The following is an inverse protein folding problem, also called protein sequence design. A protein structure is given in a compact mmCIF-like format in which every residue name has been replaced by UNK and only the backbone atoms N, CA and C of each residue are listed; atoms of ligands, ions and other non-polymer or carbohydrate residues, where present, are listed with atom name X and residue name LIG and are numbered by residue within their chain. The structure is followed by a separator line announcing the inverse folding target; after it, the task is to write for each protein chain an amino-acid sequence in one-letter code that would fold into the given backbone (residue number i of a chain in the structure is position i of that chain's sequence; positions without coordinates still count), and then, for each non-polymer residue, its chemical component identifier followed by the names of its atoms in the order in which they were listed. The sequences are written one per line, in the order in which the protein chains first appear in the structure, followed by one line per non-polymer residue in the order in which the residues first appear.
data_IF_329183445932
#
_entry.id   IF_329183445932
#
_cell.length_a   1.000
_cell.length_b   1.000
_cell.length_c   1.000
_cell.angle_alpha   90.00
_cell.angle_beta   90.00
_cell.angle_gamma   90.00
#
_symmetry.space_group_name_H-M   'P 1'
#
loop_
_entity.id
_entity.type
_entity.pdbx_description
1 polymer ?
#
# COMPACT_ATOMS: atom_id res chain seq x y z
N UNK A 1 -8.86 -11.63 -43.09
CA UNK A 1 -7.07 -11.50 -41.83
C UNK A 1 -6.24 -12.74 -41.50
N UNK A 2 -5.72 -12.73 -41.96
CA UNK A 2 -4.29 -14.03 -41.15
C UNK A 2 -4.57 -14.67 -40.47
N UNK A 3 -4.93 -16.07 -40.51
CA UNK A 3 -4.84 -17.04 -39.40
C UNK A 3 -3.29 -16.47 -38.41
N UNK A 4 -2.22 -16.43 -39.14
CA UNK A 4 -1.36 -16.19 -38.20
C UNK A 4 -1.24 -14.41 -37.49
N UNK A 5 -2.01 -13.89 -37.92
CA UNK A 5 -2.62 -12.54 -37.03
C UNK A 5 -3.32 -12.75 -35.95
N UNK A 6 -3.99 -13.56 -35.80
CA UNK A 6 -4.87 -14.00 -35.24
C UNK A 6 -4.68 -14.98 -34.34
N UNK A 7 -3.49 -15.48 -34.47
CA UNK A 7 -2.95 -16.63 -33.25
C UNK A 7 -1.77 -15.44 -33.16
N UNK A 8 -1.07 -14.43 -33.51
CA UNK A 8 -0.11 -13.42 -32.68
C UNK A 8 -0.85 -12.65 -31.44
N UNK A 9 -2.41 -12.48 -31.80
CA UNK A 9 -3.31 -11.55 -30.74
C UNK A 9 -3.80 -12.49 -29.79
N UNK A 10 -4.13 -13.60 -29.91
CA UNK A 10 -4.26 -14.77 -28.93
C UNK A 10 -2.91 -14.68 -28.14
N UNK A 11 -1.84 -14.82 -28.55
CA UNK A 11 -0.49 -14.84 -27.44
C UNK A 11 -0.28 -14.12 -27.04
N UNK A 12 -0.69 -12.72 -27.79
CA UNK A 12 -0.27 -11.41 -26.87
C UNK A 12 -1.30 -11.27 -25.88
N UNK A 13 -2.71 -11.24 -26.01
CA UNK A 13 -3.73 -11.74 -24.82
C UNK A 13 -3.80 -12.21 -23.71
N UNK A 14 -2.93 -13.03 -24.35
CA UNK A 14 -3.01 -14.47 -23.08
C UNK A 14 -1.13 -14.25 -22.25
N UNK A 15 -0.57 -14.17 -22.74
CA UNK A 15 0.65 -14.03 -22.15
C UNK A 15 1.12 -12.25 -21.70
N UNK A 16 0.68 -11.39 -22.58
CA UNK A 16 0.31 -9.80 -22.40
C UNK A 16 0.48 -9.62 -20.78
N UNK A 17 -0.55 -9.68 -19.97
CA UNK A 17 -0.72 -9.25 -18.34
C UNK A 17 0.26 -9.88 -17.59
N UNK A 18 0.51 -11.06 -17.95
CA UNK A 18 1.70 -11.97 -16.99
C UNK A 18 3.04 -11.20 -17.11
N UNK A 19 3.29 -10.62 -18.74
CA UNK A 19 4.77 -10.17 -18.84
C UNK A 19 4.87 -9.22 -17.91
N UNK A 20 3.66 -8.06 -18.11
CA UNK A 20 3.32 -6.77 -17.77
C UNK A 20 3.47 -6.90 -15.95
N UNK A 21 2.88 -8.50 -15.74
CA UNK A 21 2.81 -8.21 -14.23
C UNK A 21 4.55 -8.71 -13.50
N UNK A 22 5.10 -9.66 -14.27
CA UNK A 22 6.58 -9.77 -14.28
C UNK A 22 7.48 -8.61 -14.07
N UNK A 23 7.26 -7.48 -15.56
CA UNK A 23 8.50 -6.52 -15.32
C UNK A 23 8.08 -5.72 -14.07
N UNK A 24 6.46 -5.40 -13.79
CA UNK A 24 6.34 -4.20 -12.56
C UNK A 24 6.69 -5.01 -11.49
N UNK A 25 6.87 -6.37 -10.84
CA UNK A 25 7.66 -7.31 -10.06
C UNK A 25 8.98 -6.87 -9.74
N UNK A 26 9.86 -6.98 -11.02
CA UNK A 26 11.23 -7.11 -11.15
C UNK A 26 11.33 -4.92 -10.84
N UNK A 27 10.61 -4.66 -11.44
CA UNK A 27 11.00 -3.23 -11.18
C UNK A 27 10.76 -2.73 -10.06
N UNK A 28 10.07 -3.03 -9.06
CA UNK A 28 9.69 -2.86 -8.03
C UNK A 28 10.49 -3.20 -6.35
N UNK A 29 10.78 -4.83 -6.82
CA UNK A 29 11.98 -5.70 -6.64
C UNK A 29 13.28 -4.45 -6.75
N UNK A 30 13.81 -4.03 -7.62
CA UNK A 30 14.68 -3.64 -8.13
C UNK A 30 15.33 -2.00 -6.85
N UNK A 31 13.24 -1.43 -7.07
CA UNK A 31 13.38 -0.25 -6.22
C UNK A 31 13.50 -0.08 -4.30
N UNK A 32 12.93 -1.45 -4.21
CA UNK A 32 12.46 -1.67 -2.99
C UNK A 32 14.72 -1.75 -2.56
N UNK A 33 15.30 -2.88 -3.38
CA UNK A 33 16.52 -3.08 -2.87
C UNK A 33 17.51 -1.73 -3.00
N UNK A 34 17.27 -0.49 -3.51
CA UNK A 34 17.69 0.76 -4.29
C UNK A 34 17.49 1.58 -2.54
N UNK A 35 16.22 1.72 -2.19
CA UNK A 35 15.83 2.24 -1.15
C UNK A 35 16.53 1.38 0.35
N UNK A 36 16.57 -0.10 0.18
CA UNK A 36 17.13 -0.43 1.43
C UNK A 36 18.64 -0.35 1.46
N UNK A 37 19.75 -0.11 0.20
CA UNK A 37 20.89 0.51 0.20
C UNK A 37 21.07 2.07 0.35
N UNK A 38 20.49 2.84 0.18
CA UNK A 38 20.28 4.17 0.14
C UNK A 38 20.50 4.07 1.46
N UNK A 39 19.16 3.32 2.68
CA UNK A 39 19.52 3.33 4.04
C UNK A 39 20.74 2.79 4.74
N UNK A 40 21.14 1.61 4.44
CA UNK A 40 22.27 1.48 5.02
C UNK A 40 23.45 2.55 4.99
N UNK A 41 23.46 3.14 3.90
CA UNK A 41 24.50 4.30 3.54
C UNK A 41 24.51 5.41 4.45
N UNK A 42 22.87 5.51 4.65
CA UNK A 42 22.98 7.01 5.49
C UNK A 42 22.65 6.31 7.06
N UNK A 43 22.75 5.30 7.52
CA UNK A 43 22.75 4.70 9.00
C UNK A 43 24.36 4.68 9.33
N UNK A 44 25.44 3.97 8.23
CA UNK A 44 26.92 3.91 8.32
C UNK A 44 27.33 5.41 8.43
N UNK A 45 26.52 6.30 7.66
CA UNK A 45 27.28 7.94 8.03
C UNK A 45 26.66 8.58 9.19
N UNK A 46 25.76 7.90 9.79
CA UNK A 46 24.94 8.46 11.35
C UNK A 46 24.39 9.05 11.52
N UNK A 47 23.77 9.36 10.32
CA UNK A 47 22.41 10.52 9.85
C UNK A 47 21.60 9.83 10.45
N UNK A 48 21.37 10.71 11.51
CA UNK A 48 19.50 10.63 12.31
C UNK A 48 18.69 11.28 11.86
N UNK A 49 17.58 11.17 11.27
CA UNK A 49 16.64 12.15 10.20
C UNK A 49 15.65 12.33 11.43
N UNK A 50 15.62 13.56 11.80
CA UNK A 50 14.79 13.98 13.32
C UNK A 50 13.34 14.59 12.29
N UNK A 51 13.50 14.37 10.99
CA UNK A 51 11.63 15.00 10.20
C UNK A 51 11.78 13.34 9.06
N UNK A 52 11.07 12.90 9.53
CA UNK A 52 10.43 11.89 8.11
C UNK A 52 9.09 11.49 8.39
N UNK A 53 8.47 11.14 7.57
CA UNK A 53 6.94 10.82 7.02
C UNK A 53 6.79 9.52 6.68
N UNK A 54 6.21 8.27 7.23
CA UNK A 54 5.56 7.28 6.95
C UNK A 54 4.66 6.92 6.65
N UNK A 55 4.19 6.34 5.19
CA UNK A 55 3.49 5.94 4.67
C UNK A 55 3.22 5.24 3.63
N UNK A 56 2.02 4.15 3.30
CA UNK A 56 2.04 3.29 2.77
C UNK A 56 3.04 3.40 1.41
N UNK A 57 3.51 2.43 0.63
CA UNK A 57 4.91 2.34 -0.10
C UNK A 57 3.74 2.60 -1.38
N UNK A 58 4.14 3.49 -1.77
CA UNK A 58 3.59 3.79 -3.31
C UNK A 58 2.55 3.22 -4.03
N UNK A 59 3.77 1.81 -4.33
CA UNK A 59 3.52 0.89 -5.20
C UNK A 59 2.23 -0.28 -4.80
N UNK A 60 2.05 -0.13 -3.25
CA UNK A 60 0.81 -0.85 -2.94
C UNK A 60 -0.41 0.04 -3.34
N UNK A 61 -0.31 1.69 -3.42
CA UNK A 61 -1.40 2.09 -3.51
C UNK A 61 -1.43 1.89 -5.65
N UNK A 62 -0.38 2.01 -6.25
CA UNK A 62 -0.79 1.97 -7.72
C UNK A 62 -1.14 0.07 -7.87
N UNK A 63 -0.60 -0.64 -7.01
CA UNK A 63 -1.48 -2.00 -7.37
C UNK A 63 -2.88 -1.70 -7.06
N UNK A 64 -3.38 -1.31 -6.05
CA UNK A 64 -4.83 -1.23 -5.72
C UNK A 64 -5.42 -0.59 -6.42
N UNK A 65 -4.69 0.67 -7.23
CA UNK A 65 -5.85 1.21 -7.95
C UNK A 65 -5.64 0.77 -9.44
N UNK A 66 -4.84 -0.13 -10.17
CA UNK A 66 -5.18 -0.91 -11.14
C UNK A 66 -6.05 -2.31 -10.85
N UNK A 67 -5.86 -2.97 -9.30
CA UNK A 67 -6.80 -3.90 -9.16
C UNK A 67 -8.57 -3.12 -9.26
N UNK A 68 -8.62 -1.85 -8.72
CA UNK A 68 -9.73 -1.34 -8.47
C UNK A 68 -10.65 -1.18 -9.79
N UNK A 69 -9.38 -0.46 -10.90
CA UNK A 69 -9.97 -0.76 -12.30
C UNK A 69 -10.56 -1.33 -13.21
N UNK A 70 -9.30 -3.16 -12.86
CA UNK A 70 -10.13 -4.09 -13.71
C UNK A 70 -11.30 -4.62 -12.98
N UNK A 71 -11.59 -4.30 -11.44
CA UNK A 71 -12.63 -4.76 -10.59
C UNK A 71 -14.05 -3.89 -11.72
N UNK A 72 -13.46 -2.88 -11.76
CA UNK A 72 -14.80 -1.95 -12.19
C UNK A 72 -14.80 -2.14 -13.75
N UNK A 73 -14.30 -2.45 -14.58
CA UNK A 73 -14.52 -3.38 -15.77
C UNK A 73 -14.93 -4.55 -16.47
N UNK A 74 -14.64 -5.34 -15.29
CA UNK A 74 -15.17 -6.19 -14.64
C UNK A 74 -17.12 -6.47 -14.51
N UNK A 75 -17.23 -5.69 -13.90
CA UNK A 75 -18.47 -5.47 -12.89
C UNK A 75 -19.32 -4.64 -14.24
N UNK A 76 -18.42 -3.83 -15.00
CA UNK A 76 -19.41 -3.23 -16.00
C UNK A 76 -19.03 -4.13 -17.08
N UNK A 77 -18.25 -4.80 -17.16
CA UNK A 77 -19.04 -6.03 -18.76
C UNK A 77 -19.92 -6.91 -18.32
N UNK A 78 -19.78 -7.75 -17.14
CA UNK A 78 -21.22 -8.54 -16.79
C UNK A 78 -22.42 -7.28 -16.42
N UNK A 79 -22.30 -6.38 -16.32
CA UNK A 79 -23.88 -6.05 -16.07
C UNK A 79 -24.50 -5.32 -17.64
N UNK A 80 -23.49 -5.33 -18.54
CA UNK A 80 -23.31 -4.92 -20.34
C UNK A 80 -23.75 -6.40 -20.77
N UNK A 81 -23.21 -7.62 -20.34
CA UNK A 81 -23.96 -9.17 -20.89
C UNK A 81 -24.45 -9.69 -20.10
N UNK A 82 -25.71 -9.13 -19.38
CA UNK A 82 -26.53 -9.68 -18.36
C UNK A 82 -26.28 -10.48 -17.25
N UNK A 83 -24.99 -11.33 -17.56
CA UNK A 83 -24.65 -12.27 -16.19
C UNK A 83 -25.38 -12.03 -15.04
N UNK A 84 -24.79 -13.49 -14.23
CA UNK A 84 -26.24 -14.24 -13.31
C UNK A 84 -25.79 -12.64 -12.14
N UNK A 85 -26.63 -12.37 -11.48
CA UNK A 85 -26.63 -11.72 -10.47
C UNK A 85 -25.62 -11.42 -9.41
N UNK A 86 -25.25 -13.03 -9.37
CA UNK A 86 -24.56 -13.23 -8.49
C UNK A 86 -22.74 -12.86 -8.65
N UNK A 87 -22.68 -13.15 -9.88
CA UNK A 87 -21.10 -12.37 -10.51
C UNK A 87 -20.82 -11.02 -10.31
N UNK A 88 -22.22 -10.35 -10.50
CA UNK A 88 -21.92 -9.20 -10.61
C UNK A 88 -21.85 -8.56 -9.38
N UNK A 89 -22.40 -9.21 -7.71
CA UNK A 89 -22.61 -8.67 -6.56
C UNK A 89 -20.88 -9.18 -6.56
N UNK A 90 -20.53 -10.21 -6.55
CA UNK A 90 -18.99 -10.20 -6.36
C UNK A 90 -17.86 -9.19 -6.84
N UNK A 91 -17.83 -8.92 -8.32
CA UNK A 91 -16.82 -7.72 -9.33
C UNK A 91 -17.34 -6.69 -8.27
N UNK A 92 -18.43 -5.96 -7.86
CA UNK A 92 -19.19 -4.93 -7.16
C UNK A 92 -18.53 -5.50 -5.86
N UNK A 93 -18.74 -6.12 -5.00
CA UNK A 93 -18.21 -5.75 -4.21
C UNK A 93 -16.51 -5.86 -3.87
N UNK A 94 -15.70 -6.56 -4.96
CA UNK A 94 -14.18 -6.13 -4.98
C UNK A 94 -13.91 -4.75 -5.32
N UNK A 95 -14.76 -4.05 -6.06
CA UNK A 95 -14.55 -2.66 -6.85
C UNK A 95 -15.13 -1.70 -5.37
N UNK A 96 -15.69 -1.80 -4.58
CA UNK A 96 -15.77 -1.27 -3.39
C UNK A 96 -14.72 -1.23 -2.29
N UNK A 97 -14.53 -2.80 -2.12
CA UNK A 97 -13.24 -2.72 -1.14
C UNK A 97 -11.81 -2.23 -1.57
N UNK A 98 -11.77 -2.16 -2.87
CA UNK A 98 -10.29 -1.68 -3.58
C UNK A 98 -10.59 -0.33 -3.79
N UNK A 99 -11.71 0.17 -3.65
CA UNK A 99 -11.84 1.84 -3.57
C UNK A 99 -12.09 2.61 -1.78
N UNK A 100 -12.14 1.29 -1.19
CA UNK A 100 -11.95 1.41 0.69
C UNK A 100 -10.19 1.49 1.13
N UNK A 101 -9.36 0.26 0.10
CA UNK A 101 -8.77 0.52 0.07
C UNK A 101 -7.57 1.47 -0.41
N UNK A 102 -7.76 1.94 -0.97
CA UNK A 102 -7.16 2.93 -1.79
C UNK A 102 -7.11 4.44 -0.84
N UNK A 103 -8.19 4.88 -0.43
CA UNK A 103 -9.18 6.03 0.80
C UNK A 103 -7.90 5.54 2.00
N UNK A 104 -7.87 4.46 2.19
CA UNK A 104 -7.36 4.11 3.73
C UNK A 104 -5.72 4.27 3.34
N UNK A 105 -4.90 3.74 2.32
CA UNK A 105 -3.97 4.08 2.04
C UNK A 105 -3.32 5.15 1.80
N UNK A 106 -4.29 5.93 1.07
CA UNK A 106 -3.57 7.40 0.78
C UNK A 106 -4.23 8.44 2.23
N UNK A 107 -5.37 8.30 2.30
CA UNK A 107 -5.35 8.64 3.90
C UNK A 107 -4.61 8.80 5.05
N UNK A 108 -4.03 7.73 5.42
CA UNK A 108 -3.03 7.32 6.60
C UNK A 108 -1.94 7.97 6.33
N UNK A 109 -1.36 8.77 7.23
CA UNK A 109 -0.22 9.17 7.42
C UNK A 109 0.46 9.52 8.78
N UNK A 110 2.09 8.96 8.82
CA UNK A 110 2.23 9.79 10.55
C UNK A 110 3.86 10.44 10.21
N UNK A 111 3.57 11.48 10.79
CA UNK A 111 5.02 12.52 10.31
C UNK A 111 5.61 12.71 11.61
N UNK A 112 6.50 12.62 11.44
CA UNK A 112 7.91 13.12 12.65
C UNK A 112 8.44 14.20 12.69
N UNK A 113 8.48 14.92 13.74
CA UNK A 113 8.80 16.45 13.29
C UNK A 113 9.92 16.38 15.01
N UNK A 114 11.38 15.89 14.83
CA UNK A 114 11.93 16.02 16.43
C UNK A 114 11.00 14.91 16.94
N UNK A 115 10.81 15.35 18.43
CA UNK A 115 10.24 14.54 19.19
C UNK A 115 8.51 14.59 18.96
N UNK A 116 7.86 15.45 18.13
CA UNK A 116 6.51 15.78 17.29
C UNK A 116 6.47 14.57 16.76
N UNK A 117 5.25 13.75 16.58
CA UNK A 117 4.62 12.78 16.32
C UNK A 117 2.90 13.59 15.51
N UNK A 118 3.12 13.83 14.88
CA UNK A 118 1.53 14.00 13.80
C UNK A 118 0.96 11.98 13.27
N UNK A 119 0.06 11.76 13.84
CA UNK A 119 -0.64 11.08 13.25
C UNK A 119 -1.93 10.73 12.77
N UNK A 120 -2.01 10.65 11.69
CA UNK A 120 -3.39 10.89 10.67
C UNK A 120 -3.94 10.05 10.14
N UNK A 121 -5.09 9.98 10.69
CA UNK A 121 -6.68 8.14 10.58
C UNK A 121 -7.27 8.37 8.89
N UNK A 122 -7.24 6.89 8.67
CA UNK A 122 -8.31 7.05 7.39
C UNK A 122 -9.29 8.10 7.10
N UNK A 123 -10.00 8.44 8.41
CA UNK A 123 -11.10 9.16 8.53
C UNK A 123 -10.85 10.64 8.90
N UNK A 124 -9.35 11.05 8.55
CA UNK A 124 -9.00 12.46 8.67
C UNK A 124 -8.88 12.63 10.02
N UNK A 125 -9.25 12.00 11.05
CA UNK A 125 -8.81 12.48 12.55
C UNK A 125 -7.38 12.83 12.51
N UNK A 126 -6.55 13.85 13.04
CA UNK A 126 -5.37 14.18 13.16
C UNK A 126 -5.32 14.16 14.85
N UNK A 127 -3.94 13.54 15.06
CA UNK A 127 -3.50 13.71 16.43
C UNK A 127 -2.26 13.51 16.42
N UNK A 128 -1.82 14.69 17.17
CA UNK A 128 -0.43 15.00 17.70
C UNK A 128 0.34 14.51 19.50
N UNK A 129 1.08 14.02 19.18
CA UNK A 129 1.92 13.10 20.47
C UNK A 129 3.17 13.56 20.50
N UNK A 130 4.18 13.49 21.91
CA UNK A 130 5.18 13.49 21.90
C UNK A 130 5.78 12.00 21.95
N UNK A 131 7.25 11.50 21.91
CA UNK A 131 7.70 9.93 22.20
C UNK A 131 7.34 10.02 23.17
N UNK A 132 7.54 11.01 24.45
CA UNK A 132 7.73 10.90 25.70
C UNK A 132 6.40 10.25 26.41
N UNK A 133 5.12 10.75 25.58
CA UNK A 133 3.49 10.20 25.41
C UNK A 133 3.30 8.86 25.03
N UNK A 134 4.32 8.19 24.58
CA UNK A 134 4.08 6.57 24.28
C UNK A 134 4.48 5.75 25.53
N UNK A 135 3.16 5.17 25.95
CA UNK A 135 3.48 4.41 27.08
C UNK A 135 3.90 3.01 26.95
N UNK A 136 3.75 2.70 26.08
CA UNK A 136 4.31 1.05 25.42
C UNK A 136 4.37 0.79 23.74
N UNK A 137 5.11 0.06 23.22
CA UNK A 137 4.64 -0.42 22.12
C UNK A 137 4.41 -1.97 21.99
N UNK A 138 3.33 -2.63 21.97
CA UNK A 138 3.46 -4.05 21.36
C UNK A 138 3.64 -4.03 19.63
N UNK A 139 4.51 -5.41 20.16
CA UNK A 139 5.17 -5.97 18.71
C UNK A 139 4.13 -7.02 18.67
N UNK A 140 3.53 -7.41 17.64
CA UNK A 140 3.14 -8.43 16.97
C UNK A 140 3.24 -9.34 15.11
N UNK A 141 3.29 -10.36 15.08
CA UNK A 141 3.61 -11.00 14.20
C UNK A 141 3.14 -9.96 12.74
N UNK A 142 4.15 -9.01 12.10
CA UNK A 142 4.15 -8.30 11.35
C UNK A 142 3.43 -6.67 11.52
N UNK A 143 3.45 -6.43 12.59
CA UNK A 143 2.75 -5.23 13.24
C UNK A 143 2.91 -4.73 14.31
N UNK A 144 3.15 -3.75 14.43
CA UNK A 144 3.53 -2.65 16.01
C UNK A 144 2.19 -2.13 16.40
N UNK A 145 1.55 -2.15 17.50
CA UNK A 145 0.85 -1.35 18.15
C UNK A 145 1.32 -0.92 19.30
N UNK A 146 0.71 1.02 18.76
CA UNK A 146 1.44 2.18 19.54
C UNK A 146 0.38 2.10 20.75
N UNK A 147 0.49 2.91 21.70
CA UNK A 147 -0.21 3.03 23.08
C UNK A 147 0.63 4.28 23.21
N UNK A 148 -0.61 5.34 23.51
CA UNK A 148 -0.48 6.44 24.13
C UNK A 148 -1.22 6.98 25.39
N UNK A 149 -0.45 6.98 26.35
CA UNK A 149 -1.73 7.35 27.92
C UNK A 149 -2.48 6.20 28.09
N UNK A 150 -1.84 5.17 27.82
CA UNK A 150 -2.35 3.64 27.76
C UNK A 150 -4.36 3.07 27.09
N UNK A 151 -4.15 4.23 26.01
CA UNK A 151 -5.05 3.72 24.58
C UNK A 151 -4.32 3.60 23.77
N UNK A 152 -4.60 2.52 22.63
CA UNK A 152 -4.43 2.06 21.83
C UNK A 152 -4.50 3.07 20.49
N UNK A 153 -3.62 3.98 20.08
CA UNK A 153 -3.93 5.03 19.23
C UNK A 153 -3.74 4.77 17.82
N UNK A 154 -3.33 3.95 17.43
CA UNK A 154 -2.74 3.24 15.93
C UNK A 154 -1.61 1.76 15.89
N UNK A 155 -2.09 1.38 14.90
CA UNK A 155 -1.00 0.27 14.44
C UNK A 155 -0.30 0.67 12.91
N UNK A 156 1.20 0.09 13.17
CA UNK A 156 1.88 0.22 12.07
C UNK A 156 2.32 -1.24 11.34
N UNK A 157 1.76 -1.56 10.42
CA UNK A 157 1.40 -2.63 9.61
C UNK A 157 2.80 -3.15 9.18
N UNK A 158 3.66 -4.57 8.77
CA UNK A 158 4.40 -4.99 8.22
C UNK A 158 4.63 -3.95 6.71
N UNK A 159 3.52 -3.37 6.18
CA UNK A 159 4.02 -3.01 4.83
C UNK A 159 4.21 -1.49 4.70
N UNK A 160 4.01 -1.04 6.00
CA UNK A 160 5.10 0.52 6.18
C UNK A 160 6.01 0.07 6.80
N UNK A 161 7.26 1.39 6.38
CA UNK A 161 8.85 1.66 6.69
C UNK A 161 8.59 1.69 8.27
N UNK A 162 8.83 0.22 9.30
CA UNK A 162 8.62 0.76 10.59
C UNK A 162 9.75 1.19 11.24
N UNK A 163 11.25 0.77 10.47
CA UNK A 163 12.39 0.83 10.85
C UNK A 163 12.73 2.03 11.38
N UNK A 164 12.23 3.19 11.19
CA UNK A 164 13.14 4.56 11.07
C UNK A 164 12.11 4.92 12.71
N UNK A 165 11.08 4.11 13.12
CA UNK A 165 9.93 4.95 14.31
C UNK A 165 10.63 3.68 15.39
N UNK A 166 10.91 2.65 14.85
CA UNK A 166 12.06 1.44 15.86
C UNK A 166 13.30 2.10 16.59
N UNK A 167 13.53 2.56 15.67
CA UNK A 167 15.28 2.84 16.13
C UNK A 167 15.54 4.21 17.14
N UNK A 168 13.94 4.81 17.36
CA UNK A 168 13.98 6.54 18.09
C UNK A 168 13.36 5.47 19.21
#
# INVERSE_FOLDING_TARGET
MNNFLRMCLNIITQIGPYLVVLLLLKYLVNLQQKRAKEREEEQKKGIIRTHYTIKTEKFLVVAFIVGTIFFACCTAMSLREKEDMFVICIFGIFFLVGISGIVNMVMWKLEVNGDEITWRSTFGKKRTFRFGDITYCERKKGSVRVYVNGEKLFTIDSNIDKEEFMED
#
